data_IF_968710806460
#
_entry.id   IF_968710806460
#
_cell.length_a   1.000
_cell.length_b   1.000
_cell.length_c   1.000
_cell.angle_alpha   90.00
_cell.angle_beta   90.00
_cell.angle_gamma   90.00
#
_symmetry.space_group_name_H-M   'P 1'
#
loop_
_entity.id
_entity.type
_entity.pdbx_description
1 polymer ?
#
# COMPACT_ATOMS: atom_id res chain seq x y z
N UNK A 1 13.39 -13.35 -10.31
CA UNK A 1 11.97 -12.69 -9.95
C UNK A 1 11.23 -13.39 -11.59
N UNK A 2 10.10 -13.61 -11.27
CA UNK A 2 9.66 -14.34 -12.67
C UNK A 2 8.36 -13.26 -12.87
N UNK A 3 8.30 -12.02 -12.89
CA UNK A 3 7.52 -10.90 -13.36
C UNK A 3 6.01 -10.98 -12.28
N UNK A 4 5.61 -12.22 -11.75
CA UNK A 4 4.40 -12.39 -11.12
C UNK A 4 3.81 -10.90 -10.30
N UNK A 5 4.79 -9.90 -10.15
CA UNK A 5 4.19 -8.92 -8.94
C UNK A 5 4.51 -7.54 -9.85
N UNK A 6 3.28 -6.58 -9.37
CA UNK A 6 3.18 -5.07 -9.63
C UNK A 6 4.14 -4.45 -9.25
N UNK A 7 4.85 -3.65 -10.47
CA UNK A 7 6.31 -2.89 -10.24
C UNK A 7 5.54 -1.04 -10.45
N UNK A 8 5.77 -0.57 -9.79
CA UNK A 8 5.59 0.90 -9.58
C UNK A 8 6.31 1.86 -9.97
N UNK A 9 6.52 2.89 -10.39
CA UNK A 9 7.07 4.15 -11.39
C UNK A 9 7.44 4.94 -9.18
N UNK A 10 8.15 4.54 -8.78
CA UNK A 10 8.59 5.68 -7.70
C UNK A 10 8.54 6.98 -7.72
N UNK A 11 8.84 7.74 -8.72
CA UNK A 11 9.57 8.83 -8.71
C UNK A 11 7.93 9.60 -9.18
N UNK A 12 6.82 8.80 -9.93
CA UNK A 12 5.68 9.17 -9.97
C UNK A 12 4.78 8.88 -8.09
N UNK A 13 4.85 7.71 -7.94
CA UNK A 13 4.47 7.58 -6.48
C UNK A 13 5.02 8.78 -5.18
N UNK A 14 6.20 8.78 -5.45
CA UNK A 14 6.53 10.37 -4.58
C UNK A 14 5.86 11.40 -4.97
N UNK A 15 5.38 11.72 -5.94
CA UNK A 15 3.88 12.65 -6.31
C UNK A 15 2.36 12.61 -6.36
N UNK A 16 2.55 11.09 -5.51
CA UNK A 16 1.34 10.57 -5.17
C UNK A 16 0.57 10.20 -6.33
N UNK A 17 1.31 9.65 -7.68
CA UNK A 17 0.54 9.22 -8.63
C UNK A 17 0.73 7.78 -9.02
N UNK A 18 -0.11 6.95 -8.97
CA UNK A 18 -0.27 5.62 -9.04
C UNK A 18 0.06 5.58 -10.37
N UNK A 19 1.20 4.75 -10.93
CA UNK A 19 1.72 4.40 -12.03
C UNK A 19 2.69 2.92 -11.99
N UNK A 20 2.17 2.29 -12.90
CA UNK A 20 2.45 0.80 -13.30
C UNK A 20 3.44 1.06 -14.36
N UNK A 21 5.08 -0.01 -14.00
CA UNK A 21 5.92 -0.18 -14.66
C UNK A 21 5.99 -1.48 -15.09
N UNK A 22 5.33 -2.36 -14.36
CA UNK A 22 4.73 -3.30 -15.02
C UNK A 22 3.55 -4.24 -14.29
N UNK A 23 2.93 -4.77 -14.79
CA UNK A 23 1.64 -5.17 -14.19
C UNK A 23 2.05 -6.52 -14.19
N UNK A 24 1.99 -7.13 -13.11
CA UNK A 24 2.84 -8.83 -12.70
C UNK A 24 1.58 -9.43 -12.73
N UNK A 25 0.80 -10.65 -13.89
CA UNK A 25 0.27 -11.20 -13.47
C UNK A 25 0.00 -11.87 -15.34
N UNK A 26 0.16 -13.34 -15.55
CA UNK A 26 -0.29 -14.08 -16.30
C UNK A 26 0.67 -15.46 -16.75
N UNK A 27 -0.18 -16.13 -16.75
CA UNK A 27 0.29 -17.97 -17.06
C UNK A 27 0.36 -17.50 -18.56
N UNK A 28 -0.03 -16.70 -19.38
CA UNK A 28 0.73 -17.03 -20.97
C UNK A 28 2.01 -16.70 -21.62
N UNK A 29 1.95 -17.40 -22.70
CA UNK A 29 4.03 -17.65 -23.41
C UNK A 29 3.89 -15.70 -23.55
N UNK A 30 3.04 -15.43 -24.34
CA UNK A 30 3.51 -14.33 -24.81
C UNK A 30 3.73 -13.04 -23.71
N UNK A 31 3.53 -13.04 -22.53
CA UNK A 31 3.37 -11.89 -21.23
C UNK A 31 4.84 -12.54 -20.72
N UNK A 32 5.07 -13.52 -20.90
CA UNK A 32 6.44 -14.28 -20.21
C UNK A 32 7.59 -14.09 -21.43
N UNK A 33 7.60 -13.94 -22.61
CA UNK A 33 8.39 -13.21 -23.63
C UNK A 33 8.70 -11.98 -23.63
N UNK A 34 7.39 -10.96 -23.00
CA UNK A 34 7.59 -9.52 -23.06
C UNK A 34 8.33 -9.68 -21.43
N UNK A 35 8.02 -9.84 -20.45
CA UNK A 35 8.71 -10.18 -19.25
C UNK A 35 10.17 -9.89 -19.33
N UNK A 36 10.87 -11.70 -19.98
CA UNK A 36 11.99 -11.63 -20.65
C UNK A 36 12.93 -10.47 -21.48
N UNK A 37 11.83 -10.04 -22.26
CA UNK A 37 12.39 -8.69 -23.20
C UNK A 37 13.17 -7.46 -22.36
N UNK A 38 11.58 -6.98 -21.09
CA UNK A 38 12.08 -5.92 -20.43
C UNK A 38 12.93 -6.36 -18.89
N UNK A 39 13.33 -7.65 -18.74
CA UNK A 39 13.80 -8.04 -17.29
C UNK A 39 14.73 -6.68 -16.61
N UNK A 40 15.37 -6.54 -17.68
CA UNK A 40 16.94 -5.70 -17.46
C UNK A 40 16.14 -4.55 -16.86
N UNK A 41 14.94 -4.14 -17.21
CA UNK A 41 14.21 -2.59 -16.89
C UNK A 41 13.75 -2.71 -15.70
N UNK A 42 12.76 -3.86 -15.41
CA UNK A 42 12.29 -4.49 -14.27
C UNK A 42 12.98 -4.46 -13.50
N UNK A 43 13.77 -4.86 -13.14
CA UNK A 43 15.25 -5.53 -12.26
C UNK A 43 15.55 -3.34 -11.58
N UNK A 44 15.81 -2.90 -12.22
CA UNK A 44 16.24 -1.38 -12.36
C UNK A 44 15.16 -0.86 -11.22
N UNK A 45 13.66 -1.08 -12.00
CA UNK A 45 12.62 -0.45 -11.21
C UNK A 45 12.37 -1.28 -9.94
N UNK A 46 12.29 -2.27 -9.55
CA UNK A 46 12.44 -3.49 -8.36
C UNK A 46 13.18 -3.03 -7.43
N UNK A 47 14.44 -2.63 -8.08
CA UNK A 47 15.68 -2.38 -7.30
C UNK A 47 15.68 -0.75 -6.55
N UNK A 48 14.66 0.43 -7.59
CA UNK A 48 14.12 1.29 -7.07
C UNK A 48 12.64 1.67 -5.91
N UNK A 49 12.19 0.78 -6.36
CA UNK A 49 11.01 0.68 -5.31
C UNK A 49 11.27 -0.08 -4.20
N UNK A 50 12.50 -1.40 -3.59
CA UNK A 50 13.40 -1.87 -2.78
C UNK A 50 13.72 -0.77 -1.60
N UNK A 51 14.49 0.65 -2.11
CA UNK A 51 15.19 0.80 -1.89
C UNK A 51 14.31 2.39 -1.54
N UNK A 52 12.97 2.89 -1.82
CA UNK A 52 12.19 3.72 -1.59
C UNK A 52 11.05 2.80 -0.48
N UNK A 53 11.25 1.76 -0.66
CA UNK A 53 10.11 0.97 0.71
C UNK A 53 10.41 1.35 1.96
N UNK A 54 9.56 1.37 2.58
CA UNK A 54 9.74 1.70 3.98
C UNK A 54 8.78 0.45 4.68
N UNK A 55 9.25 0.13 6.36
CA UNK A 55 8.08 -1.05 6.95
C UNK A 55 8.07 -0.54 7.96
N UNK A 56 7.00 -0.30 8.69
CA UNK A 56 5.90 0.26 9.59
C UNK A 56 5.72 -0.68 10.38
N UNK A 57 5.75 -1.21 11.80
CA UNK A 57 5.83 -2.75 12.52
C UNK A 57 4.88 -2.01 13.92
N UNK A 58 3.64 -2.28 13.93
CA UNK A 58 2.92 -1.96 15.01
C UNK A 58 1.98 -3.30 15.85
N UNK A 59 2.26 -2.96 17.17
CA UNK A 59 2.02 -4.21 17.97
C UNK A 59 0.37 -4.38 18.12
N UNK A 60 -0.62 -4.92 17.69
CA UNK A 60 -1.78 -4.98 17.35
C UNK A 60 -2.35 -6.18 18.52
N UNK A 61 -1.96 -6.59 18.94
CA UNK A 61 -1.83 -7.76 19.90
C UNK A 61 -1.83 -9.09 18.99
N UNK A 62 -2.65 -10.06 20.30
CA UNK A 62 -2.94 -11.38 19.47
C UNK A 62 -4.67 -11.80 18.97
N UNK A 63 -5.27 -11.15 18.69
CA UNK A 63 -6.39 -10.67 18.43
C UNK A 63 -6.66 -10.19 16.99
N UNK A 64 -7.64 -10.37 15.86
CA UNK A 64 -7.45 -10.49 14.58
C UNK A 64 -8.25 -8.90 14.59
N UNK A 65 -9.02 -8.54 15.43
CA UNK A 65 -9.98 -7.69 15.68
C UNK A 65 -9.50 -6.32 15.36
N UNK A 66 -8.29 -5.98 16.03
CA UNK A 66 -7.58 -4.86 16.65
C UNK A 66 -6.72 -4.13 14.75
N UNK A 67 -6.40 -5.22 14.47
CA UNK A 67 -5.61 -5.52 12.81
C UNK A 67 -6.88 -4.93 12.35
N UNK A 68 -8.21 -5.68 12.13
CA UNK A 68 -9.00 -4.91 11.17
C UNK A 68 -9.26 -3.85 10.97
N UNK A 69 -9.78 -3.36 12.26
CA UNK A 69 -10.33 -1.95 12.37
C UNK A 69 -8.94 -1.02 12.26
N UNK A 70 -7.68 -1.13 12.42
CA UNK A 70 -6.54 -0.45 11.88
C UNK A 70 -6.21 -0.41 10.39
N UNK A 71 -6.70 -1.40 9.70
CA UNK A 71 -6.55 -1.73 8.49
C UNK A 71 -7.72 -0.73 7.91
N UNK A 72 -8.85 -1.03 8.22
CA UNK A 72 -9.81 0.03 7.44
C UNK A 72 -10.09 1.25 7.69
N UNK A 73 -9.42 2.02 9.09
CA UNK A 73 -9.31 3.32 9.35
C UNK A 73 -7.84 3.78 8.43
N UNK A 74 -6.78 3.17 8.41
CA UNK A 74 -5.77 3.54 7.56
C UNK A 74 -6.37 3.62 6.27
N UNK A 75 -7.10 2.71 5.34
CA UNK A 75 -7.62 2.94 3.99
C UNK A 75 -8.59 3.87 4.29
N UNK A 76 -9.80 3.99 4.77
CA UNK A 76 -10.20 4.95 5.20
C UNK A 76 -9.91 5.68 4.71
N UNK A 77 -9.07 7.08 5.75
CA UNK A 77 -8.25 8.13 5.63
C UNK A 77 -7.61 8.39 4.72
N UNK A 78 -6.42 7.02 3.67
CA UNK A 78 -6.33 7.03 2.40
C UNK A 78 -7.32 7.47 1.03
N UNK A 79 -8.04 6.66 1.24
CA UNK A 79 -9.87 7.03 0.02
C UNK A 79 -9.68 8.61 0.32
N UNK A 80 -9.67 9.15 1.72
CA UNK A 80 -10.40 10.41 1.54
C UNK A 80 -9.68 11.51 1.43
N UNK A 81 -8.53 11.11 1.32
CA UNK A 81 -7.56 12.09 0.33
C UNK A 81 -7.51 12.81 -0.58
N UNK A 82 -7.39 14.17 -1.52
CA UNK A 82 -7.51 14.49 -2.29
C UNK A 82 -7.02 13.77 -3.67
N UNK A 83 -7.62 13.70 -4.84
CA UNK A 83 -6.27 13.39 -6.16
C UNK A 83 -5.01 13.71 -6.28
N UNK A 84 -4.18 12.87 -6.69
CA UNK A 84 -4.37 11.65 -7.17
C UNK A 84 -3.67 10.91 -6.00
N UNK A 85 -3.33 11.36 -5.08
CA UNK A 85 -3.22 10.34 -3.42
C UNK A 85 -4.25 9.32 -3.00
N UNK A 86 -5.69 9.48 -3.15
CA UNK A 86 -6.85 8.72 -3.05
C UNK A 86 -6.63 7.47 -3.96
N UNK A 87 -5.98 7.70 -5.27
CA UNK A 87 -5.93 6.26 -6.16
C UNK A 87 -4.71 5.54 -6.11
N UNK A 88 -3.74 5.89 -5.18
CA UNK A 88 -2.97 5.17 -4.45
C UNK A 88 -3.36 3.74 -3.99
N UNK A 89 -3.64 4.12 -3.04
CA UNK A 89 -4.60 2.16 -2.86
C UNK A 89 -5.19 1.44 -3.32
N UNK A 90 -5.36 0.63 -3.75
CA UNK A 90 -6.29 -0.76 -4.40
C UNK A 90 -7.62 -0.61 -4.00
N UNK A 91 -8.37 -0.64 -4.88
CA UNK A 91 -10.02 -0.77 -4.10
C UNK A 91 -9.85 -1.70 -4.31
N UNK A 92 -12.04 -1.88 -3.47
CA UNK A 92 -12.49 -3.05 -3.67
C UNK A 92 -12.11 -4.43 -2.18
N UNK A 93 -11.11 -3.61 -1.44
CA UNK A 93 -10.76 -4.60 -0.31
C UNK A 93 -12.11 -4.78 0.78
N UNK A 94 -12.25 -5.94 1.10
CA UNK A 94 -13.34 -6.30 2.61
C UNK A 94 -12.42 -5.54 3.83
N UNK A 95 -13.06 -4.21 4.27
CA UNK A 95 -12.47 -3.57 5.12
C UNK A 95 -13.69 -3.38 6.52
N UNK A 96 -13.34 -3.85 7.99
CA UNK A 96 -14.19 -4.07 8.79
C UNK A 96 -13.72 -2.90 9.90
N UNK A 97 -14.34 -1.91 9.60
CA UNK A 97 -14.12 -0.30 10.78
C UNK A 97 -15.00 -0.96 11.94
N UNK A 98 -14.66 0.10 12.90
CA UNK A 98 -15.48 -0.38 14.53
C UNK A 98 -16.70 -0.37 14.59
N UNK A 99 -17.23 -1.02 15.22
CA UNK A 99 -18.71 -1.20 15.41
C UNK A 99 -19.41 -0.03 16.42
N UNK A 100 -20.62 0.02 16.25
CA UNK A 100 -21.23 0.74 17.38
C UNK A 100 -21.28 0.53 18.59
N UNK A 101 -20.93 -0.62 18.77
CA UNK A 101 -20.88 -1.96 20.32
C UNK A 101 -19.22 -1.88 21.28
N UNK A 102 -18.43 -1.37 19.87
CA UNK A 102 -17.07 -1.72 20.32
C UNK A 102 -16.35 -0.67 20.69
N UNK A 103 -15.61 -0.16 22.11
CA UNK A 103 -15.01 0.81 22.72
C UNK A 103 -14.18 1.21 21.75
N UNK A 104 -13.95 2.66 21.48
CA UNK A 104 -12.92 3.38 20.80
C UNK A 104 -11.84 3.14 21.10
N UNK A 105 -10.83 3.10 20.39
CA UNK A 105 -9.42 2.98 20.73
C UNK A 105 -8.70 4.04 20.08
N UNK A 106 -7.48 4.89 21.05
CA UNK A 106 -7.12 6.24 20.44
C UNK A 106 -5.93 5.36 20.06
N UNK A 107 -5.32 5.15 18.60
CA UNK A 107 -4.02 5.18 17.86
C UNK A 107 -3.06 6.70 17.81
N UNK A 108 -2.40 6.59 18.18
CA UNK A 108 -0.78 7.16 18.18
C UNK A 108 0.28 7.02 17.21
N UNK A 109 0.16 7.47 15.71
CA UNK A 109 1.94 7.39 15.23
C UNK A 109 2.87 8.20 15.88
N UNK A 110 3.66 7.39 16.06
CA UNK A 110 4.84 7.78 16.71
C UNK A 110 6.31 7.37 16.14
N UNK A 111 6.35 7.98 15.00
CA UNK A 111 7.73 7.58 13.90
C UNK A 111 8.16 9.68 13.61
N UNK A 112 9.62 8.82 13.70
CA UNK A 112 10.68 10.36 13.16
C UNK A 112 10.04 10.74 11.47
N UNK A 113 9.21 9.89 10.94
CA UNK A 113 8.56 10.39 9.26
C UNK A 113 6.82 10.16 9.62
N UNK A 114 6.36 11.29 8.70
CA UNK A 114 5.59 11.94 8.36
C UNK A 114 4.98 10.65 7.98
N UNK A 115 3.96 10.18 8.14
CA UNK A 115 2.58 9.03 7.56
C UNK A 115 2.05 9.86 6.56
N UNK A 116 2.03 9.98 5.17
CA UNK A 116 1.50 10.86 4.41
C UNK A 116 0.05 10.68 4.43
N UNK A 117 -1.39 10.77 4.72
CA UNK A 117 -2.60 10.78 4.57
C UNK A 117 -2.94 9.80 5.66
N UNK A 118 -2.71 10.26 6.80
CA UNK A 118 -3.02 9.72 8.49
C UNK A 118 -2.87 10.83 9.19
N UNK A 119 -3.69 10.73 10.30
CA UNK A 119 -3.58 11.94 10.83
C UNK A 119 -2.35 11.56 12.06
N UNK A 120 -2.00 12.46 12.87
CA UNK A 120 -1.53 12.00 13.94
C UNK A 120 -1.84 11.36 15.39
N UNK A 121 -3.25 11.23 15.47
CA UNK A 121 -4.01 10.56 16.55
C UNK A 121 -5.54 10.28 15.46
N UNK A 122 -5.83 9.06 15.89
CA UNK A 122 -6.97 8.74 15.42
C UNK A 122 -7.84 7.37 16.04
N UNK A 123 -9.21 7.84 16.25
CA UNK A 123 -9.61 6.17 16.69
C UNK A 123 -9.73 4.92 15.39
N UNK A 124 -9.43 4.06 15.99
CA UNK A 124 -10.13 2.84 15.38
C UNK A 124 -11.47 1.93 16.61
#
# INVERSE_FOLDING_TARGET
>A
MNGDYNIFDIVAMQQGVRKEVWHGWSWTSEKRAEFEKQKSMIHIAVSRQLAGFRIFVADVGTQPRILERLEAVIMGNLYKQPAPFCNIPDKGMMLAPRWNSENPIIIKNRCTVMLYGLPLTFEI
#
